data_IF_546666452448
#
_entry.id   IF_546666452448
#
_cell.length_a   1.000
_cell.length_b   1.000
_cell.length_c   1.000
_cell.angle_alpha   90.00
_cell.angle_beta   90.00
_cell.angle_gamma   90.00
#
_symmetry.space_group_name_H-M   'P 1'
#
loop_
_entity.id
_entity.type
_entity.pdbx_description
1 polymer ?
#
# COMPACT_ATOMS: atom_id res chain seq x y z
N UNK A 1 19.81 -16.24 -21.87
CA UNK A 1 20.14 -16.58 -23.33
C UNK A 1 19.97 -17.88 -23.81
N UNK A 2 20.18 -18.59 -22.98
CA UNK A 2 19.92 -20.25 -22.90
C UNK A 2 18.64 -20.44 -22.54
N UNK A 3 17.55 -19.64 -22.01
CA UNK A 3 16.04 -19.90 -22.54
C UNK A 3 15.47 -19.52 -23.36
N UNK A 4 15.91 -18.40 -24.62
CA UNK A 4 15.67 -18.34 -25.41
C UNK A 4 16.46 -18.64 -26.71
N UNK A 5 17.55 -19.53 -26.71
CA UNK A 5 18.21 -19.95 -27.93
C UNK A 5 18.39 -21.20 -27.86
N UNK A 6 18.27 -21.81 -26.71
CA UNK A 6 18.91 -23.03 -26.39
C UNK A 6 17.42 -24.09 -25.13
N UNK A 7 16.16 -23.25 -25.85
CA UNK A 7 14.72 -23.41 -24.85
C UNK A 7 14.69 -25.20 -24.47
N UNK A 8 15.27 -25.95 -25.34
CA UNK A 8 15.02 -27.47 -25.46
C UNK A 8 16.17 -28.11 -24.59
N UNK A 9 17.09 -26.95 -24.46
CA UNK A 9 17.95 -27.66 -23.82
C UNK A 9 18.57 -26.97 -22.37
N UNK A 10 17.35 -26.14 -21.70
CA UNK A 10 17.26 -25.17 -20.81
C UNK A 10 16.83 -25.97 -19.53
N UNK A 11 17.81 -26.08 -18.50
CA UNK A 11 17.09 -26.98 -17.56
C UNK A 11 16.10 -26.01 -16.31
N UNK A 12 16.07 -24.88 -16.47
CA UNK A 12 15.38 -24.03 -15.74
C UNK A 12 15.24 -22.40 -16.73
N UNK A 13 13.94 -22.15 -16.55
CA UNK A 13 12.91 -21.27 -16.71
C UNK A 13 12.81 -19.55 -15.50
N UNK A 14 13.22 -20.02 -14.62
CA UNK A 14 13.85 -19.18 -13.75
C UNK A 14 14.86 -17.71 -13.62
N UNK A 15 13.96 -16.73 -13.89
CA UNK A 15 14.30 -15.33 -13.75
C UNK A 15 15.18 -15.48 -12.19
N UNK A 16 16.40 -15.05 -12.37
CA UNK A 16 17.50 -14.78 -11.24
C UNK A 16 16.85 -13.43 -9.63
N UNK A 17 16.09 -13.09 -10.52
CA UNK A 17 15.58 -11.91 -9.43
C UNK A 17 14.02 -12.77 -8.61
N UNK A 18 13.41 -13.20 -9.43
CA UNK A 18 12.28 -14.21 -8.49
C UNK A 18 12.89 -14.70 -7.55
N UNK A 19 13.90 -15.38 -7.99
CA UNK A 19 14.74 -16.57 -7.16
C UNK A 19 15.35 -15.73 -5.60
N UNK A 20 15.67 -14.67 -6.04
CA UNK A 20 16.15 -13.92 -5.00
C UNK A 20 14.94 -13.49 -4.22
N UNK A 21 14.14 -12.99 -4.37
CA UNK A 21 12.73 -12.17 -4.16
C UNK A 21 12.02 -13.63 -2.79
N UNK A 22 12.09 -14.58 -3.52
CA UNK A 22 11.54 -15.72 -2.73
C UNK A 22 12.46 -16.15 -2.19
N UNK A 23 13.49 -16.23 -1.73
CA UNK A 23 14.67 -16.09 -1.48
C UNK A 23 14.38 -15.52 0.35
N UNK A 24 13.85 -14.28 -0.05
CA UNK A 24 14.00 -13.06 0.56
C UNK A 24 12.83 -13.24 1.53
N UNK A 25 11.49 -13.71 0.89
CA UNK A 25 10.25 -14.12 1.44
C UNK A 25 10.43 -15.36 2.58
N UNK A 26 10.98 -16.44 2.09
CA UNK A 26 11.09 -17.46 2.89
C UNK A 26 12.02 -16.96 4.37
N UNK A 27 12.92 -16.61 3.87
CA UNK A 27 13.73 -15.98 5.34
C UNK A 27 12.95 -15.26 6.16
N UNK A 28 12.08 -14.13 5.46
CA UNK A 28 11.46 -13.09 6.14
C UNK A 28 10.33 -14.11 7.34
N UNK A 29 9.43 -15.22 6.24
CA UNK A 29 8.35 -16.20 6.99
C UNK A 29 9.04 -17.01 8.36
N UNK A 30 9.96 -17.46 7.49
CA UNK A 30 11.51 -18.27 9.04
C UNK A 30 11.55 -17.55 10.33
N UNK A 31 11.52 -16.25 9.98
CA UNK A 31 12.52 -15.57 11.01
C UNK A 31 10.89 -14.67 11.78
N UNK A 32 9.85 -14.33 11.21
CA UNK A 32 8.75 -14.00 12.12
C UNK A 32 8.22 -15.37 12.83
N UNK A 33 7.61 -16.50 12.24
CA UNK A 33 7.53 -17.53 12.62
C UNK A 33 5.46 -18.03 12.39
N UNK A 34 5.01 -18.50 12.32
CA UNK A 34 3.36 -18.61 12.45
C UNK A 34 3.25 -17.96 12.91
N UNK A 35 3.27 -17.36 14.50
CA UNK A 35 2.43 -16.23 15.29
C UNK A 35 3.25 -15.01 14.81
N UNK A 36 3.85 -14.81 14.89
CA UNK A 36 4.49 -13.03 13.93
C UNK A 36 4.13 -13.21 12.54
N UNK A 37 3.51 -13.78 11.75
CA UNK A 37 2.90 -13.88 10.44
C UNK A 37 1.34 -13.18 10.92
N UNK A 38 0.27 -13.77 11.74
CA UNK A 38 -0.30 -13.47 12.39
C UNK A 38 -0.50 -12.07 12.69
N UNK A 39 0.20 -11.76 13.73
CA UNK A 39 0.17 -10.39 14.15
C UNK A 39 0.61 -9.16 13.17
N UNK A 40 1.09 -9.74 12.60
CA UNK A 40 1.31 -8.77 11.22
C UNK A 40 0.51 -8.55 10.22
N UNK A 41 -0.50 -9.30 9.85
CA UNK A 41 -1.23 -9.44 9.10
C UNK A 41 -2.44 -8.47 10.26
N UNK A 42 -2.70 -9.05 11.91
CA UNK A 42 -3.74 -8.48 11.76
C UNK A 42 -3.31 -6.95 12.08
N UNK A 43 -1.87 -6.52 12.79
CA UNK A 43 -1.49 -4.96 12.42
C UNK A 43 -1.68 -4.38 11.63
N UNK A 44 -1.67 -4.56 10.23
CA UNK A 44 -1.98 -4.04 8.87
C UNK A 44 -3.56 -4.06 8.84
N UNK A 45 -3.88 -4.80 9.22
CA UNK A 45 -5.86 -4.54 9.00
C UNK A 45 -6.34 -3.58 10.04
N UNK A 46 -5.59 -3.97 11.61
CA UNK A 46 -5.95 -2.68 12.35
C UNK A 46 -5.71 -0.92 11.66
N UNK A 47 -4.64 -0.70 11.28
CA UNK A 47 -3.99 0.32 10.50
C UNK A 47 -4.98 0.97 9.83
N UNK A 48 -4.93 0.08 9.13
CA UNK A 48 -5.59 0.50 7.68
C UNK A 48 -7.23 0.41 7.83
N UNK A 49 -7.91 0.14 8.90
CA UNK A 49 -9.15 0.91 9.19
C UNK A 49 -8.83 1.97 10.51
N UNK A 50 -7.78 1.93 11.29
CA UNK A 50 -8.01 3.11 11.52
C UNK A 50 -7.24 4.35 11.03
N UNK A 51 -6.73 4.38 9.95
CA UNK A 51 -6.12 5.18 9.28
C UNK A 51 -7.23 5.83 8.17
N UNK A 52 -7.97 4.63 7.64
CA UNK A 52 -9.48 5.63 6.99
C UNK A 52 -10.29 5.72 7.66
N UNK A 53 -10.94 5.70 9.09
CA UNK A 53 -11.63 6.44 9.78
C UNK A 53 -10.80 7.54 10.19
N UNK A 54 -9.75 7.91 10.41
CA UNK A 54 -8.48 9.47 10.12
C UNK A 54 -9.53 10.04 8.93
N UNK A 55 -9.24 9.40 7.89
CA UNK A 55 -9.36 9.99 6.19
C UNK A 55 -10.73 10.25 6.71
N UNK A 56 -11.71 9.94 7.13
CA UNK A 56 -13.47 10.33 7.12
C UNK A 56 -13.56 11.24 7.81
N UNK A 57 -12.42 11.17 9.11
CA UNK A 57 -12.94 12.83 9.70
C UNK A 57 -12.51 13.76 9.06
N UNK A 58 -11.47 13.86 7.70
CA UNK A 58 -11.51 15.14 6.77
C UNK A 58 -12.21 15.58 6.20
N UNK A 59 -12.64 17.13 6.35
CA UNK A 59 -13.27 17.97 5.58
C UNK A 59 -13.08 17.59 3.82
N UNK A 60 -14.11 17.24 3.23
CA UNK A 60 -13.66 16.99 1.48
C UNK A 60 -13.47 15.46 1.05
N UNK A 61 -13.27 14.71 1.80
CA UNK A 61 -12.96 13.35 1.95
C UNK A 61 -14.22 11.92 2.72
N UNK A 62 -14.16 10.91 2.09
CA UNK A 62 -14.87 10.04 2.58
C UNK A 62 -14.27 9.02 2.07
N UNK A 63 -14.17 8.01 3.60
CA UNK A 63 -13.02 7.33 3.56
C UNK A 63 -13.78 5.81 4.42
N UNK A 64 -13.45 4.47 4.60
CA UNK A 64 -13.61 4.13 3.27
C UNK A 64 -14.95 4.05 2.41
N UNK A 65 -14.59 3.84 0.68
CA UNK A 65 -15.25 4.48 -0.17
C UNK A 65 -16.31 2.85 -0.18
N UNK A 66 -15.69 1.83 0.09
CA UNK A 66 -16.18 0.32 -0.15
C UNK A 66 -16.18 -0.27 1.09
N UNK A 67 -17.84 -0.74 1.34
CA UNK A 67 -18.17 -1.70 2.33
C UNK A 67 -17.14 -3.05 2.26
N UNK A 68 -16.63 -3.43 3.59
CA UNK A 68 -15.56 -4.62 3.49
C UNK A 68 -14.82 -4.77 4.32
N UNK A 69 -13.68 -5.84 4.23
CA UNK A 69 -12.60 -6.06 5.01
C UNK A 69 -11.32 -5.49 4.02
N UNK A 70 -10.75 -4.47 4.72
CA UNK A 70 -9.42 -4.26 4.05
C UNK A 70 -8.62 -4.60 4.75
N UNK A 71 -7.63 -5.15 4.09
CA UNK A 71 -5.92 -5.71 4.66
C UNK A 71 -4.96 -5.11 5.12
N UNK A 72 -4.61 -3.81 3.91
CA UNK A 72 -3.43 -2.94 4.22
C UNK A 72 -3.87 -1.73 2.98
N UNK A 73 -4.78 -1.85 2.55
CA UNK A 73 -5.21 -0.77 1.56
C UNK A 73 -6.64 -0.56 1.29
N UNK A 74 -6.80 0.81 1.33
CA UNK A 74 -8.45 1.66 1.16
C UNK A 74 -8.60 2.56 0.04
N UNK A 75 -9.93 2.82 -0.36
CA UNK A 75 -10.14 4.04 -1.51
C UNK A 75 -10.63 4.98 -0.59
N UNK A 76 -10.09 6.24 -1.08
CA UNK A 76 -11.26 7.30 0.02
C UNK A 76 -11.52 7.85 -1.31
N UNK A 77 -12.91 9.18 -0.88
CA UNK A 77 -13.37 9.89 -2.29
C UNK A 77 -12.52 11.35 -1.79
N UNK A 78 -12.57 12.20 -2.59
CA UNK A 78 -11.83 13.01 -2.49
C UNK A 78 -13.01 14.17 -2.96
N UNK A 79 -13.20 15.68 -2.72
CA UNK A 79 -14.24 16.54 -3.33
C UNK A 79 -13.11 17.13 -4.10
N UNK A 80 -11.74 17.29 -4.03
CA UNK A 80 -10.61 17.94 -4.77
C UNK A 80 -10.45 16.78 -6.03
N UNK A 81 -10.01 17.40 -7.35
CA UNK A 81 -9.88 16.11 -8.57
C UNK A 81 -8.08 15.70 -7.56
N UNK A 82 -8.57 14.27 -7.71
CA UNK A 82 -7.41 13.49 -7.49
C UNK A 82 -6.02 12.90 -7.46
N UNK A 83 -5.93 13.64 -8.98
CA UNK A 83 -4.46 13.92 -9.62
C UNK A 83 -4.11 15.32 -9.05
N UNK A 84 -4.72 16.23 -8.61
CA UNK A 84 -4.26 17.36 -8.17
C UNK A 84 -3.62 16.79 -6.70
N UNK A 85 -4.32 16.06 -5.54
CA UNK A 85 -4.65 15.63 -4.65
C UNK A 85 -2.96 14.80 -4.19
N UNK A 86 -2.95 14.21 -5.33
CA UNK A 86 -1.64 13.04 -5.47
C UNK A 86 0.08 13.88 -5.72
N UNK A 87 -0.42 15.05 -6.76
CA UNK A 87 0.25 15.91 -7.27
C UNK A 87 1.04 16.24 -5.84
N UNK A 88 0.17 17.03 -4.92
CA UNK A 88 0.23 17.79 -3.72
C UNK A 88 1.37 17.18 -2.62
N UNK A 89 0.53 16.05 -2.34
CA UNK A 89 0.69 15.12 -1.45
C UNK A 89 2.43 14.30 -1.90
N UNK A 90 2.64 14.45 -2.94
CA UNK A 90 3.68 13.83 -3.72
C UNK A 90 4.96 14.95 -3.21
N UNK A 91 4.20 16.10 -3.78
CA UNK A 91 5.99 17.26 -3.05
C UNK A 91 5.92 17.63 -1.47
N UNK A 92 5.05 16.65 -0.56
CA UNK A 92 5.26 16.35 0.80
C UNK A 92 5.82 15.03 0.88
N UNK A 93 5.94 14.39 0.45
CA UNK A 93 6.92 13.07 0.46
C UNK A 93 6.09 11.71 0.68
N UNK A 94 4.66 11.99 0.18
CA UNK A 94 4.07 11.01 0.51
C UNK A 94 3.03 10.57 -0.92
N UNK A 95 3.64 9.05 -1.50
CA UNK A 95 3.30 8.34 -2.44
C UNK A 95 2.07 7.98 -2.96
N UNK A 96 1.01 8.39 -2.87
CA UNK A 96 -0.72 7.86 -3.19
C UNK A 96 -0.79 7.55 -4.60
N UNK A 97 -1.80 7.23 -4.60
CA UNK A 97 -2.43 6.37 -6.11
C UNK A 97 -3.76 7.37 -6.58
N UNK A 98 -3.80 8.01 -7.72
CA UNK A 98 -4.98 8.31 -8.59
C UNK A 98 -6.05 7.04 -8.91
N UNK A 99 -6.95 6.54 -8.57
CA UNK A 99 -7.71 5.65 -9.86
C UNK A 99 -8.38 6.31 -10.77
N UNK A 100 -8.92 7.37 -10.35
CA UNK A 100 -9.96 8.02 -11.15
C UNK A 100 -10.24 9.39 -10.96
N UNK A 101 -10.98 10.10 -11.52
CA UNK A 101 -11.12 12.10 -11.22
C UNK A 101 -10.93 12.24 -9.57
N UNK A 102 -11.43 11.66 -8.66
CA UNK A 102 -11.97 11.39 -6.92
C UNK A 102 -11.43 10.58 -6.48
N UNK A 103 -10.72 9.42 -6.84
CA UNK A 103 -10.71 8.32 -5.66
C UNK A 103 -9.14 7.86 -6.28
N UNK A 104 -8.96 8.24 -4.26
CA UNK A 104 -7.61 8.21 -4.32
C UNK A 104 -6.90 6.44 -3.57
N UNK A 105 -6.29 6.28 -3.79
CA UNK A 105 -5.78 4.37 -3.18
C UNK A 105 -4.97 4.94 -2.14
N UNK A 106 -5.20 4.50 -0.99
CA UNK A 106 -4.46 4.69 0.10
C UNK A 106 -3.86 3.06 0.56
N UNK A 107 -2.10 2.98 0.90
CA UNK A 107 -1.78 1.89 0.92
C UNK A 107 -1.09 2.24 2.98
N UNK A 108 -0.86 1.50 3.75
CA UNK A 108 -0.08 1.63 5.14
C UNK A 108 0.42 0.08 5.30
N UNK A 109 1.66 0.30 6.03
CA UNK A 109 2.46 -0.98 6.23
C UNK A 109 2.71 -0.62 7.37
N UNK A 110 3.42 -1.32 8.62
CA UNK A 110 3.99 -1.20 9.92
C UNK A 110 5.51 -0.59 9.63
N UNK A 111 6.18 -0.25 8.45
CA UNK A 111 7.08 0.67 7.87
C UNK A 111 6.69 1.94 8.18
N UNK A 112 5.33 2.09 7.50
CA UNK A 112 4.53 3.67 7.82
C UNK A 112 4.08 4.18 8.78
N UNK A 113 4.43 3.31 9.96
CA UNK A 113 3.13 3.40 11.10
C UNK A 113 3.52 5.24 11.54
N UNK A 114 4.84 4.93 11.78
CA UNK A 114 5.20 6.88 12.31
C UNK A 114 4.96 7.98 11.80
N UNK A 115 4.68 8.08 10.41
CA UNK A 115 4.62 8.70 9.59
C UNK A 115 2.67 9.12 9.18
N UNK A 116 1.92 8.17 10.01
CA UNK A 116 0.61 8.29 9.72
C UNK A 116 0.46 9.68 10.24
N UNK A 117 0.10 9.92 11.32
CA UNK A 117 -0.39 10.79 11.94
C UNK A 117 -0.21 12.45 10.69
N UNK A 118 0.96 12.44 10.52
CA UNK A 118 1.31 13.83 9.83
C UNK A 118 1.03 13.68 7.89
N UNK A 119 1.02 12.76 7.33
CA UNK A 119 -0.05 12.47 6.39
C UNK A 119 -1.47 12.29 6.54
N UNK A 120 -1.88 12.01 7.24
CA UNK A 120 -3.50 12.44 7.38
C UNK A 120 -3.44 14.22 8.00
N UNK A 121 -2.68 14.66 8.21
CA UNK A 121 -2.60 16.62 8.60
C UNK A 121 -2.73 16.96 7.30
N UNK A 122 -1.16 15.91 6.27
CA UNK A 122 -0.80 16.41 4.70
C UNK A 122 -2.26 16.57 4.16
N UNK A 123 -2.98 15.18 4.22
CA UNK A 123 -4.14 15.08 3.61
C UNK A 123 -5.23 16.37 3.86
N UNK A 124 -5.86 16.39 5.18
CA UNK A 124 -6.72 17.54 5.75
C UNK A 124 -6.22 19.04 5.06
N UNK A 125 -4.86 19.36 5.12
CA UNK A 125 -4.89 20.52 3.88
C UNK A 125 -4.67 20.40 2.64
N UNK A 126 -4.64 19.74 1.84
CA UNK A 126 -5.40 19.24 -0.15
C UNK A 126 -6.14 18.80 0.02
N UNK A 127 -7.21 18.20 0.72
CA UNK A 127 -8.16 18.02 0.26
C UNK A 127 -9.38 19.39 0.45
N UNK A 128 -8.86 20.27 1.41
CA UNK A 128 -9.63 21.39 0.99
C UNK A 128 -9.88 22.32 0.07
#
# INVERSE_FOLDING_TARGET
REQHIRKERATSNICTNQAWVALRAAMHAAWLGPDGLVELAEDCVTRARDLAGRFDDVVGVQAPVHDGHHFREFVAHTDQPAPAVVEDLATRGYAVHAIDEHLVQVATTAVTADAEAEFVRAVAEVAR
#
